data_IF_312957812712
#
_entry.id   IF_312957812712
#
_cell.length_a   1.000
_cell.length_b   1.000
_cell.length_c   1.000
_cell.angle_alpha   90.00
_cell.angle_beta   90.00
_cell.angle_gamma   90.00
#
_symmetry.space_group_name_H-M   'P 1'
#
loop_
_entity.id
_entity.type
_entity.pdbx_description
1 polymer ?
#
# COMPACT_ATOMS: atom_id res chain seq x y z
N UNK A 1 -21.05 5.26 32.89
CA UNK A 1 -21.68 7.00 32.48
C UNK A 1 -21.09 6.94 30.66
N UNK A 2 -22.29 6.21 30.10
CA UNK A 2 -21.87 5.39 28.55
C UNK A 2 -22.30 7.44 28.01
N UNK A 3 -21.33 7.13 26.85
CA UNK A 3 -20.75 8.68 26.13
C UNK A 3 -21.68 8.65 24.43
N UNK A 4 -22.27 9.86 24.20
CA UNK A 4 -22.49 9.61 23.25
C UNK A 4 -21.33 9.89 22.00
N UNK A 5 -22.14 9.33 20.77
CA UNK A 5 -21.58 9.75 19.49
C UNK A 5 -20.35 9.60 19.32
N UNK A 6 -19.69 8.63 19.54
CA UNK A 6 -18.17 8.35 19.20
C UNK A 6 -17.63 7.88 17.89
N UNK A 7 -17.04 8.53 17.54
CA UNK A 7 -16.14 8.04 16.21
C UNK A 7 -14.76 7.06 16.48
N UNK A 8 -14.43 5.85 15.77
CA UNK A 8 -13.51 5.22 15.61
C UNK A 8 -12.42 5.60 14.66
N UNK A 9 -11.40 6.60 14.71
CA UNK A 9 -10.46 7.09 13.53
C UNK A 9 -9.67 5.91 13.13
N UNK A 10 -9.33 5.54 12.33
CA UNK A 10 -7.72 4.64 12.04
C UNK A 10 -7.58 5.49 10.70
N UNK A 11 -5.92 5.55 10.72
CA UNK A 11 -5.58 5.83 9.45
C UNK A 11 -5.03 4.63 8.51
N UNK A 12 -5.42 4.45 7.44
CA UNK A 12 -4.99 2.89 6.38
C UNK A 12 -3.71 3.33 5.76
N UNK A 13 -3.00 2.54 5.30
CA UNK A 13 -2.17 2.55 4.71
C UNK A 13 -1.54 3.25 3.45
N UNK A 14 -2.54 4.09 3.10
CA UNK A 14 -2.61 4.91 2.02
C UNK A 14 -2.47 6.21 2.13
N UNK A 15 -2.88 6.17 4.07
CA UNK A 15 -2.62 7.61 4.65
C UNK A 15 -4.38 8.14 4.26
N UNK A 16 -5.41 7.19 3.85
CA UNK A 16 -6.55 7.87 4.14
C UNK A 16 -7.72 7.72 5.65
N UNK A 17 -8.43 8.32 5.93
CA UNK A 17 -9.03 8.06 7.43
C UNK A 17 -9.76 6.94 6.90
N UNK A 18 -9.61 5.84 7.87
CA UNK A 18 -11.11 5.39 7.72
C UNK A 18 -11.57 5.82 9.01
N UNK A 19 -13.50 5.78 9.31
CA UNK A 19 -13.98 6.46 9.95
C UNK A 19 -14.85 5.46 10.27
N UNK A 20 -15.16 4.63 11.55
CA UNK A 20 -16.37 3.69 11.83
C UNK A 20 -16.82 4.82 12.75
N UNK A 21 -18.68 4.89 12.44
CA UNK A 21 -19.27 5.30 13.32
C UNK A 21 -20.14 4.04 14.43
N UNK A 22 -19.63 4.27 15.83
CA UNK A 22 -20.00 3.18 16.37
C UNK A 22 -21.25 3.13 17.01
N UNK A 23 -22.44 4.11 16.34
CA UNK A 23 -24.01 3.88 16.72
C UNK A 23 -24.47 2.95 15.81
N UNK A 24 -25.70 2.50 16.34
CA UNK A 24 -26.62 1.13 16.10
C UNK A 24 -26.92 0.74 14.86
N UNK A 25 -27.38 2.04 14.11
CA UNK A 25 -27.71 2.21 12.67
C UNK A 25 -28.11 3.63 12.41
N UNK A 26 -28.53 3.90 10.95
CA UNK A 26 -28.29 4.71 10.61
C UNK A 26 -30.09 5.61 10.18
N UNK A 27 -30.60 5.13 11.50
CA UNK A 27 -32.04 5.53 11.29
C UNK A 27 -31.86 6.10 12.81
N UNK A 28 -32.06 7.39 12.96
CA UNK A 28 -31.92 8.52 14.08
C UNK A 28 -32.44 8.16 15.44
N UNK A 29 -33.31 7.23 15.53
CA UNK A 29 -34.18 6.84 16.46
C UNK A 29 -33.88 6.29 17.81
N UNK A 30 -33.08 5.31 17.45
CA UNK A 30 -32.07 4.53 19.08
C UNK A 30 -30.72 5.40 18.81
N UNK A 31 -31.05 5.64 20.50
CA UNK A 31 -29.85 6.40 20.98
C UNK A 31 -28.31 5.53 21.51
N UNK A 32 -27.59 5.61 20.18
CA UNK A 32 -26.30 4.46 20.38
C UNK A 32 -25.52 4.92 21.72
N UNK A 33 -25.51 4.14 22.79
CA UNK A 33 -25.01 4.60 24.04
C UNK A 33 -23.95 3.66 23.51
N UNK A 34 -22.65 4.10 23.33
CA UNK A 34 -21.39 2.98 23.81
C UNK A 34 -21.09 3.05 25.89
N UNK A 35 -20.56 1.69 25.88
CA UNK A 35 -20.52 1.67 27.19
C UNK A 35 -19.05 1.97 27.55
N UNK A 36 -18.27 2.30 28.02
CA UNK A 36 -17.08 2.27 29.05
C UNK A 36 -16.09 1.16 28.66
N UNK A 37 -16.92 -0.18 28.80
CA UNK A 37 -16.27 -1.77 29.14
C UNK A 37 -16.44 -2.12 27.32
N UNK A 38 -17.06 -1.74 26.67
CA UNK A 38 -17.05 -2.06 25.34
C UNK A 38 -16.14 -2.36 24.42
N UNK A 39 -15.39 -3.57 24.13
CA UNK A 39 -13.97 -3.43 23.46
C UNK A 39 -14.67 -3.57 21.96
N UNK A 40 -13.92 -2.76 20.77
CA UNK A 40 -14.05 -2.87 19.57
C UNK A 40 -12.82 -3.92 19.32
N UNK A 41 -13.07 -4.76 18.66
CA UNK A 41 -12.48 -5.59 17.46
C UNK A 41 -12.42 -5.31 15.92
N UNK A 42 -11.12 -4.92 15.94
CA UNK A 42 -10.92 -4.66 14.58
C UNK A 42 -10.06 -5.89 14.01
N UNK A 43 -10.51 -6.78 12.93
CA UNK A 43 -9.94 -8.00 12.50
C UNK A 43 -10.04 -7.61 10.75
N UNK A 44 -8.52 -7.85 10.66
CA UNK A 44 -7.88 -7.47 8.89
C UNK A 44 -8.43 -8.92 8.39
N UNK A 45 -9.57 -9.16 8.10
CA UNK A 45 -9.58 -10.43 7.16
C UNK A 45 -9.17 -10.70 5.90
N UNK A 46 -8.38 -11.51 4.98
CA UNK A 46 -7.68 -11.57 3.69
C UNK A 46 -9.23 -11.38 3.03
N UNK A 47 -9.37 -10.55 2.09
CA UNK A 47 -10.56 -10.67 1.29
C UNK A 47 -10.64 -12.31 0.70
N UNK A 48 -12.17 -12.20 0.85
CA UNK A 48 -12.28 -13.81 0.40
C UNK A 48 -13.30 -13.62 -0.26
N UNK A 49 -13.01 -14.19 -1.59
CA UNK A 49 -14.19 -14.39 -2.31
C UNK A 49 -15.08 -15.24 -2.34
N UNK A 50 -16.31 -14.82 -2.71
CA UNK A 50 -17.48 -15.55 -2.53
C UNK A 50 -17.14 -16.56 -4.13
N UNK A 51 -17.54 -17.86 -3.50
CA UNK A 51 -17.52 -19.16 -4.56
C UNK A 51 -16.19 -19.73 -4.34
N UNK A 52 -15.21 -19.01 -3.67
CA UNK A 52 -13.83 -19.39 -3.19
C UNK A 52 -13.85 -20.57 -1.95
N UNK A 53 -13.91 -21.67 -1.60
CA UNK A 53 -14.60 -22.65 -0.81
C UNK A 53 -13.80 -23.10 -0.41
N UNK A 54 -12.68 -23.70 -0.71
CA UNK A 54 -11.23 -24.43 -0.58
C UNK A 54 -10.33 -23.13 0.40
N UNK A 55 -10.29 -21.92 0.47
CA UNK A 55 -9.79 -20.64 0.36
C UNK A 55 -8.60 -20.59 0.29
N UNK A 56 -8.00 -20.69 -1.32
CA UNK A 56 -7.18 -20.56 -1.74
C UNK A 56 -6.73 -19.20 -2.34
N UNK A 57 -7.83 -18.85 -2.51
CA UNK A 57 -7.64 -17.93 -3.52
C UNK A 57 -8.02 -17.49 -4.74
N UNK A 58 -8.80 -18.36 -4.96
CA UNK A 58 -8.80 -18.53 -6.89
C UNK A 58 -10.42 -19.63 -6.95
N UNK A 59 -11.51 -18.76 -7.71
CA UNK A 59 -12.26 -19.59 -7.80
C UNK A 59 -12.62 -20.17 -8.97
N UNK A 60 -12.39 -21.85 -8.85
CA UNK A 60 -12.53 -22.82 -9.66
C UNK A 60 -12.89 -23.84 -9.42
N UNK A 61 -12.60 -24.58 -10.48
CA UNK A 61 -13.58 -26.10 -10.06
C UNK A 61 -13.14 -27.21 -8.81
N UNK A 62 -12.03 -26.78 -7.93
CA UNK A 62 -11.59 -27.34 -7.16
C UNK A 62 -12.66 -26.74 -5.53
N UNK A 63 -13.39 -25.60 -5.82
CA UNK A 63 -14.17 -25.06 -5.32
C UNK A 63 -15.78 -26.05 -5.26
N UNK A 64 -16.37 -26.40 -6.99
CA UNK A 64 -17.52 -27.09 -6.63
C UNK A 64 -17.05 -28.56 -6.19
N UNK A 65 -16.11 -28.82 -5.98
CA UNK A 65 -15.72 -30.77 -5.57
C UNK A 65 -15.66 -30.48 -3.81
N UNK A 66 -15.66 -29.03 -3.37
CA UNK A 66 -15.87 -28.29 -1.79
C UNK A 66 -17.20 -28.41 -1.16
N UNK A 67 -17.55 -27.81 -2.22
CA UNK A 67 -19.17 -27.36 -2.37
C UNK A 67 -20.27 -28.69 -2.20
N UNK A 68 -19.71 -29.55 -3.08
CA UNK A 68 -20.70 -31.49 -2.99
C UNK A 68 -20.22 -31.79 -1.86
N UNK A 69 -19.14 -31.88 -1.42
CA UNK A 69 -18.96 -32.52 0.03
C UNK A 69 -19.67 -31.69 0.82
N UNK A 70 -19.69 -30.49 0.93
CA UNK A 70 -20.84 -30.02 1.85
C UNK A 70 -22.02 -30.00 1.86
N UNK A 71 -22.90 -30.96 0.66
CA UNK A 71 -23.92 -30.61 0.45
C UNK A 71 -24.78 -31.36 1.93
N UNK A 72 -25.72 -30.15 2.13
CA UNK A 72 -26.96 -30.54 3.35
C UNK A 72 -25.55 -30.86 4.71
N UNK A 73 -24.84 -30.76 4.97
CA UNK A 73 -24.18 -30.05 5.82
C UNK A 73 -24.71 -29.10 6.51
N UNK A 74 -25.01 -29.04 8.11
CA UNK A 74 -25.92 -27.94 8.84
C UNK A 74 -25.14 -27.67 9.80
N UNK A 75 -23.69 -28.69 10.13
CA UNK A 75 -22.74 -27.99 11.26
C UNK A 75 -21.63 -27.10 10.71
N UNK A 76 -21.42 -27.65 9.65
CA UNK A 76 -20.06 -26.67 8.62
C UNK A 76 -20.63 -26.29 7.52
N UNK A 77 -20.28 -24.78 7.28
CA UNK A 77 -20.86 -23.90 6.61
C UNK A 77 -19.75 -23.12 5.62
N UNK A 78 -18.41 -24.06 5.21
CA UNK A 78 -17.30 -23.55 4.82
C UNK A 78 -17.89 -22.99 3.10
N UNK A 79 -18.66 -23.44 2.50
CA UNK A 79 -19.77 -23.41 0.94
C UNK A 79 -20.64 -22.33 1.21
N UNK A 80 -21.67 -22.25 2.15
CA UNK A 80 -22.10 -20.88 2.56
C UNK A 80 -22.02 -19.60 2.10
N UNK A 81 -21.80 -19.80 0.45
CA UNK A 81 -21.55 -18.54 0.02
C UNK A 81 -22.62 -17.42 -0.08
N UNK A 82 -23.78 -17.27 0.27
CA UNK A 82 -24.44 -16.35 0.82
C UNK A 82 -24.76 -15.63 2.01
N UNK A 83 -24.38 -17.04 3.05
CA UNK A 83 -23.89 -16.16 4.36
C UNK A 83 -25.32 -16.89 5.10
N UNK A 84 -26.64 -17.57 4.57
CA UNK A 84 -27.58 -18.01 4.82
C UNK A 84 -28.18 -18.96 6.32
N UNK A 85 -26.72 -19.55 5.95
CA UNK A 85 -26.71 -20.92 6.98
C UNK A 85 -26.97 -22.12 6.44
N UNK A 86 -27.65 -22.21 5.06
CA UNK A 86 -27.61 -23.20 4.67
C UNK A 86 -26.85 -23.34 3.13
N UNK A 87 -26.45 -24.63 3.09
CA UNK A 87 -25.26 -24.70 1.39
C UNK A 87 -26.36 -25.34 0.46
N UNK A 88 -26.99 -24.49 -0.41
CA UNK A 88 -27.94 -25.28 -1.45
C UNK A 88 -27.53 -24.49 -2.42
N UNK A 89 -28.90 -24.37 -3.27
CA UNK A 89 -28.67 -24.15 -5.09
C UNK A 89 -28.18 -22.78 -4.90
N UNK A 90 -28.28 -22.28 -4.39
CA UNK A 90 -28.08 -20.63 -4.46
C UNK A 90 -26.76 -19.92 -4.02
N UNK A 91 -26.05 -20.75 -3.64
CA UNK A 91 -24.33 -20.93 -3.06
C UNK A 91 -23.64 -21.19 -4.57
N UNK A 92 -24.39 -22.63 -5.26
CA UNK A 92 -23.84 -22.80 -6.59
C UNK A 92 -23.62 -21.46 -7.74
N UNK A 93 -24.43 -21.15 -7.37
CA UNK A 93 -24.64 -19.76 -8.70
C UNK A 93 -24.02 -18.77 -7.89
N UNK A 94 -23.76 -18.78 -7.05
CA UNK A 94 -22.60 -17.79 -6.69
C UNK A 94 -21.20 -18.04 -6.73
N UNK A 95 -21.31 -19.26 -6.94
CA UNK A 95 -19.56 -20.29 -7.86
C UNK A 95 -19.81 -19.70 -8.94
N UNK A 96 -20.78 -19.63 -9.60
CA UNK A 96 -20.71 -19.74 -11.15
C UNK A 96 -20.59 -18.03 -11.47
N UNK A 97 -21.40 -17.34 -10.84
CA UNK A 97 -20.93 -15.58 -10.85
C UNK A 97 -19.50 -15.39 -10.96
N UNK A 98 -19.13 -16.34 -9.87
CA UNK A 98 -17.28 -15.70 -9.47
C UNK A 98 -16.29 -16.59 -9.93
N UNK A 99 -16.92 -17.33 -11.04
CA UNK A 99 -16.04 -18.42 -11.89
C UNK A 99 -14.51 -17.48 -12.62
N UNK A 100 -13.37 -18.01 -12.25
CA UNK A 100 -11.99 -17.73 -12.72
C UNK A 100 -11.83 -16.21 -12.18
N UNK A 101 -12.63 -15.68 -10.90
CA UNK A 101 -12.07 -14.83 -10.01
C UNK A 101 -10.44 -15.46 -9.17
N UNK A 102 -10.24 -13.87 -9.08
CA UNK A 102 -9.00 -14.74 -8.18
C UNK A 102 -8.27 -13.37 -7.32
N UNK A 103 -8.04 -13.83 -5.95
CA UNK A 103 -7.41 -12.31 -5.23
C UNK A 103 -6.02 -11.99 -5.67
N UNK A 104 -5.91 -10.37 -6.45
CA UNK A 104 -4.82 -10.09 -6.82
C UNK A 104 -3.91 -9.49 -5.94
N UNK A 105 -3.32 -10.16 -5.17
CA UNK A 105 -2.14 -9.51 -4.01
C UNK A 105 -1.38 -8.67 -4.98
N UNK A 106 -1.46 -7.37 -4.23
CA UNK A 106 -0.39 -6.39 -5.19
C UNK A 106 0.87 -6.63 -4.47
N UNK A 107 1.80 -7.59 -5.75
CA UNK A 107 3.05 -7.90 -5.81
C UNK A 107 4.25 -6.39 -5.57
N UNK A 108 4.52 -6.31 -4.56
CA UNK A 108 5.44 -5.18 -4.03
C UNK A 108 6.76 -5.24 -5.04
N UNK A 109 6.83 -4.95 -6.01
CA UNK A 109 7.73 -4.85 -7.02
C UNK A 109 9.00 -4.15 -6.52
N UNK A 110 9.88 -5.18 -6.34
CA UNK A 110 10.96 -4.53 -5.38
C UNK A 110 11.55 -3.10 -6.62
N UNK A 111 11.96 -1.90 -5.85
CA UNK A 111 12.22 -1.14 -6.76
C UNK A 111 13.65 -1.31 -7.07
N UNK A 112 13.82 -1.76 -8.18
CA UNK A 112 15.55 -1.83 -8.56
C UNK A 112 16.54 -1.08 -7.78
N UNK A 113 17.42 -1.05 -7.01
CA UNK A 113 17.85 -0.43 -6.20
C UNK A 113 19.36 0.48 -7.15
N UNK A 114 19.47 -0.06 -8.22
CA UNK A 114 20.40 0.58 -9.31
C UNK A 114 19.92 1.69 -10.11
N UNK A 115 18.49 2.47 -9.12
CA UNK A 115 17.72 3.56 -9.46
C UNK A 115 18.46 4.67 -8.79
N UNK A 116 19.22 4.44 -7.94
CA UNK A 116 19.62 5.53 -7.28
C UNK A 116 21.40 5.63 -7.62
N UNK A 117 21.79 4.65 -8.18
CA UNK A 117 23.28 4.71 -8.56
C UNK A 117 23.74 6.02 -9.37
N UNK A 118 22.67 6.16 -10.66
CA UNK A 118 22.86 7.22 -11.37
C UNK A 118 22.76 8.24 -10.91
N UNK A 119 21.68 8.46 -10.00
CA UNK A 119 21.58 10.04 -9.45
C UNK A 119 23.24 10.96 -8.74
N UNK A 120 23.70 9.48 -8.35
CA UNK A 120 24.96 9.88 -7.37
C UNK A 120 26.00 10.09 -8.55
N UNK A 121 25.96 9.26 -9.43
CA UNK A 121 27.25 9.37 -10.25
C UNK A 121 26.64 10.74 -11.23
N UNK A 122 25.76 11.27 -11.51
CA UNK A 122 25.65 12.59 -12.33
C UNK A 122 26.17 13.29 -11.73
N UNK A 123 25.70 13.99 -9.66
CA UNK A 123 26.20 14.94 -9.15
C UNK A 123 27.45 14.57 -8.90
N UNK A 124 28.34 13.79 -9.02
CA UNK A 124 29.59 13.50 -8.51
C UNK A 124 30.24 14.26 -10.13
N UNK A 125 29.87 13.63 -11.13
CA UNK A 125 30.27 14.34 -12.22
C UNK A 125 30.21 15.63 -12.76
N UNK A 126 29.11 16.60 -12.02
CA UNK A 126 28.62 17.51 -12.22
C UNK A 126 29.83 18.41 -11.20
N UNK A 127 29.66 17.97 -9.92
CA UNK A 127 30.56 18.28 -9.02
C UNK A 127 32.10 18.89 -9.26
N UNK A 128 32.49 17.54 -9.91
CA UNK A 128 33.86 17.63 -10.56
C UNK A 128 33.71 18.65 -11.40
N UNK A 129 33.23 18.79 -12.77
CA UNK A 129 32.92 19.69 -13.08
C UNK A 129 33.05 20.84 -13.15
N UNK A 130 32.26 21.76 -12.00
CA UNK A 130 32.36 22.60 -11.13
C UNK A 130 33.73 22.91 -10.60
N UNK A 131 34.45 22.03 -10.21
CA UNK A 131 35.66 21.93 -9.47
C UNK A 131 37.00 22.17 -10.13
N UNK A 132 36.86 21.48 -11.44
CA UNK A 132 37.72 21.72 -12.68
C UNK A 132 37.51 23.25 -13.38
N UNK A 133 36.13 23.89 -13.31
CA UNK A 133 36.00 25.38 -14.22
C UNK A 133 37.15 26.05 -12.88
N UNK A 134 36.64 25.92 -11.78
CA UNK A 134 37.30 26.80 -10.47
C UNK A 134 38.39 27.40 -10.75
N UNK A 135 39.58 26.17 -10.42
CA UNK A 135 40.59 25.68 -10.66
C UNK A 135 41.48 26.05 -11.96
N UNK A 136 40.50 26.17 -12.77
CA UNK A 136 41.36 26.87 -14.52
C UNK A 136 41.29 28.38 -14.19
N UNK A 137 40.01 29.12 -13.76
CA UNK A 137 40.08 30.32 -13.60
C UNK A 137 41.25 30.99 -12.91
N UNK A 138 41.71 30.52 -11.73
CA UNK A 138 42.94 30.83 -10.64
C UNK A 138 43.87 30.77 -11.51
N UNK A 139 44.22 29.51 -12.27
CA UNK A 139 46.02 29.49 -13.12
C UNK A 139 46.04 30.61 -13.87
N UNK A 140 44.79 31.20 -14.91
CA UNK A 140 45.34 32.25 -15.38
C UNK A 140 45.38 33.84 -15.04
N UNK A 141 44.34 33.89 -13.59
CA UNK A 141 44.77 34.82 -13.12
C UNK A 141 46.17 35.24 -12.24
N UNK A 142 46.96 33.84 -12.16
CA UNK A 142 48.11 33.94 -11.24
C UNK A 142 49.18 34.33 -12.41
N UNK A 143 48.60 33.77 -13.71
CA UNK A 143 49.77 34.45 -14.95
C UNK A 143 49.69 35.43 -15.47
N UNK A 144 48.60 35.99 -15.10
CA UNK A 144 48.38 37.29 -15.37
C UNK A 144 48.91 38.23 -14.76
N UNK A 145 49.41 38.08 -13.63
CA UNK A 145 49.89 38.66 -12.33
C UNK A 145 50.89 38.62 -12.73
N UNK A 146 52.15 38.06 -13.09
CA UNK A 146 53.64 37.90 -12.67
C UNK A 146 54.35 38.43 -14.28
N UNK A 147 53.47 38.82 -15.19
CA UNK A 147 53.75 39.60 -16.34
C UNK A 147 53.98 41.14 -16.44
N UNK A 148 53.72 41.73 -15.28
CA UNK A 148 54.12 43.07 -14.79
C UNK A 148 54.87 43.67 -14.17
N UNK A 149 56.06 42.86 -13.75
CA UNK A 149 56.82 43.10 -12.36
C UNK A 149 58.25 42.68 -13.07
N UNK A 150 58.54 43.69 -14.06
CA UNK A 150 60.39 43.50 -14.53
C UNK A 150 60.54 44.78 -14.82
N UNK A 151 60.65 45.57 -13.84
CA UNK A 151 61.27 47.15 -14.72
C UNK A 151 62.94 47.01 -15.10
N UNK A 152 62.95 47.43 -16.47
CA UNK A 152 63.67 47.65 -17.35
C UNK A 152 64.80 48.52 -16.56
N UNK A 153 66.06 48.27 -16.14
CA UNK A 153 67.22 48.77 -16.32
C UNK A 153 67.96 48.92 -17.25
N UNK A 154 67.52 51.00 -17.68
CA UNK A 154 67.94 51.77 -18.58
C UNK A 154 69.93 52.07 -17.98
N UNK A 155 70.97 51.17 -18.68
CA UNK A 155 72.21 51.51 -18.23
C UNK A 155 72.60 52.49 -19.67
N UNK A 156 72.72 53.44 -20.06
CA UNK A 156 73.51 54.44 -20.69
C UNK A 156 73.73 56.01 -19.90
#
# INVERSE_FOLDING_TARGET
MAVRGKMLTARLTDGSLATIDLNTNSRLEDRGYVSHAATVRVTIAPPLLEGDYNYDGLVDAADITVWKDALASQTILFADGNRNGIIDAADYTIWEDQYGQRILHASVRAVPEGSGSWLVLCLSFYWFRCQRRVARIDLKGAIGSLKGVIPGNSLA
#
